data_IF_452384735969
#
_entry.id   IF_452384735969
#
_cell.length_a   1.000
_cell.length_b   1.000
_cell.length_c   1.000
_cell.angle_alpha   90.00
_cell.angle_beta   90.00
_cell.angle_gamma   90.00
#
_symmetry.space_group_name_H-M   'P 1'
#
loop_
_entity.id
_entity.type
_entity.pdbx_description
1 polymer ?
#
# COMPACT_ATOMS: atom_id res chain seq x y z
N UNK A 1 11.03 -91.30 -28.55
CA UNK A 1 11.25 -89.86 -29.31
C UNK A 1 9.83 -88.90 -28.96
N UNK A 2 9.04 -89.40 -27.86
CA UNK A 2 7.57 -88.75 -27.45
C UNK A 2 7.88 -87.94 -26.21
N UNK A 3 8.50 -88.29 -25.16
CA UNK A 3 8.95 -88.04 -24.00
C UNK A 3 9.58 -86.17 -23.82
N UNK A 4 10.80 -85.91 -25.08
CA UNK A 4 11.82 -85.12 -24.70
C UNK A 4 10.89 -83.66 -25.22
N UNK A 5 10.24 -83.66 -26.13
CA UNK A 5 9.43 -82.17 -27.02
C UNK A 5 8.64 -82.15 -26.08
N UNK A 6 7.67 -82.87 -24.99
CA UNK A 6 6.45 -82.13 -24.07
C UNK A 6 7.61 -81.67 -22.99
N UNK A 7 8.48 -81.96 -22.71
CA UNK A 7 9.52 -81.22 -21.38
C UNK A 7 9.99 -80.32 -21.78
N UNK A 8 10.26 -79.61 -23.15
CA UNK A 8 10.73 -78.32 -23.74
C UNK A 8 9.23 -77.48 -24.02
N UNK A 9 8.32 -77.97 -24.54
CA UNK A 9 7.43 -77.50 -24.34
C UNK A 9 6.45 -76.56 -23.02
N UNK A 10 6.80 -77.25 -22.14
CA UNK A 10 6.34 -77.00 -20.46
C UNK A 10 7.08 -75.83 -20.17
N UNK A 11 8.71 -76.11 -20.21
CA UNK A 11 9.68 -75.41 -19.60
C UNK A 11 9.50 -73.97 -20.41
N UNK A 12 9.24 -73.80 -21.72
CA UNK A 12 9.01 -72.82 -22.95
C UNK A 12 8.26 -71.77 -22.02
N UNK A 13 7.04 -72.27 -21.81
CA UNK A 13 5.57 -71.63 -21.04
C UNK A 13 6.27 -71.59 -19.80
N UNK A 14 6.28 -72.19 -18.96
CA UNK A 14 6.93 -71.47 -17.73
C UNK A 14 7.47 -70.24 -17.91
N UNK A 15 8.44 -70.04 -18.88
CA UNK A 15 9.65 -69.20 -19.35
C UNK A 15 9.03 -68.02 -19.74
N UNK A 16 7.98 -67.93 -20.88
CA UNK A 16 7.28 -67.16 -21.21
C UNK A 16 6.31 -66.17 -19.57
N UNK A 17 5.70 -67.28 -18.60
CA UNK A 17 4.82 -67.16 -17.35
C UNK A 17 6.00 -65.67 -16.73
N UNK A 18 6.99 -67.11 -16.43
CA UNK A 18 7.86 -65.90 -15.37
C UNK A 18 8.53 -64.57 -16.14
N UNK A 19 8.91 -64.62 -17.40
CA UNK A 19 8.99 -63.19 -18.06
C UNK A 19 8.37 -62.16 -18.00
N UNK A 20 6.76 -62.85 -18.09
CA UNK A 20 5.28 -61.55 -17.94
C UNK A 20 5.34 -61.25 -16.45
N UNK A 21 5.83 -62.18 -15.51
CA UNK A 21 5.06 -61.65 -14.22
C UNK A 21 6.36 -60.51 -13.57
N UNK A 22 7.76 -61.42 -14.51
CA UNK A 22 8.89 -60.27 -14.25
C UNK A 22 8.61 -58.80 -14.48
N UNK A 23 8.18 -58.79 -16.00
CA UNK A 23 7.74 -57.48 -16.94
C UNK A 23 6.37 -56.63 -16.02
N UNK A 24 5.22 -57.44 -15.24
CA UNK A 24 4.77 -56.73 -14.54
C UNK A 24 4.97 -56.06 -13.42
N UNK A 25 6.13 -56.78 -12.15
CA UNK A 25 6.35 -56.80 -11.00
C UNK A 25 7.40 -55.23 -11.56
N UNK A 26 7.80 -55.28 -12.66
CA UNK A 26 9.06 -53.96 -12.84
C UNK A 26 8.52 -53.10 -13.42
N UNK A 27 6.63 -53.29 -13.87
CA UNK A 27 5.89 -51.62 -13.92
C UNK A 27 5.39 -51.10 -13.07
N UNK A 28 5.57 -52.13 -11.78
CA UNK A 28 4.59 -51.81 -10.43
C UNK A 28 5.27 -51.03 -9.82
N UNK A 29 7.25 -51.22 -9.42
CA UNK A 29 7.98 -50.51 -9.14
C UNK A 29 8.27 -49.07 -9.69
N UNK A 30 8.08 -48.85 -10.64
CA UNK A 30 8.41 -47.95 -11.54
C UNK A 30 7.00 -46.78 -11.02
N UNK A 31 6.27 -47.30 -10.51
CA UNK A 31 5.17 -46.24 -10.12
C UNK A 31 4.78 -45.88 -8.66
N UNK A 32 5.95 -45.77 -8.01
CA UNK A 32 5.70 -45.88 -6.59
C UNK A 32 7.57 -45.00 -5.96
N UNK A 33 7.30 -44.26 -6.78
CA UNK A 33 8.84 -43.12 -6.77
C UNK A 33 8.51 -41.86 -7.64
N UNK A 34 7.53 -41.17 -7.37
CA UNK A 34 6.72 -40.11 -7.61
C UNK A 34 7.04 -39.41 -6.14
N UNK A 35 8.21 -39.76 -5.94
CA UNK A 35 8.11 -38.68 -4.81
C UNK A 35 8.29 -36.99 -5.09
N UNK A 36 6.87 -36.60 -5.63
CA UNK A 36 6.77 -35.00 -5.31
C UNK A 36 6.86 -34.35 -4.39
N UNK A 37 8.09 -34.15 -3.81
CA UNK A 37 8.36 -33.27 -2.79
C UNK A 37 7.99 -32.32 -3.54
N UNK A 38 6.85 -31.66 -4.29
CA UNK A 38 6.44 -30.32 -4.60
C UNK A 38 5.88 -29.98 -3.48
N UNK A 39 6.82 -29.82 -2.26
CA UNK A 39 6.85 -28.60 -1.53
C UNK A 39 6.26 -27.74 -1.97
N UNK A 40 4.62 -27.30 -2.58
CA UNK A 40 3.85 -26.45 -3.37
C UNK A 40 4.68 -24.92 -2.39
N UNK A 41 5.67 -24.51 -3.25
CA UNK A 41 5.52 -23.24 -3.14
C UNK A 41 4.90 -22.45 -2.47
N UNK A 42 4.26 -21.73 -1.52
CA UNK A 42 3.08 -20.71 -0.90
C UNK A 42 2.73 -20.10 -2.70
N UNK A 43 1.92 -20.47 -3.38
CA UNK A 43 1.24 -19.24 -4.10
C UNK A 43 0.89 -18.02 -3.85
N UNK A 44 2.05 -17.01 -3.95
CA UNK A 44 1.53 -15.81 -3.59
C UNK A 44 0.47 -15.39 -3.98
N UNK A 45 -0.50 -14.70 -4.09
CA UNK A 45 -1.18 -13.60 -4.58
C UNK A 45 -1.12 -12.07 -5.03
N UNK A 46 -0.63 -12.06 -3.91
CA UNK A 46 -0.23 -10.29 -3.39
C UNK A 46 1.27 -9.63 -3.31
N UNK A 47 1.87 -10.60 -3.08
CA UNK A 47 3.41 -9.87 -2.74
C UNK A 47 4.37 -10.51 -4.31
N UNK A 48 4.43 -9.78 -4.84
CA UNK A 48 5.33 -10.06 -6.28
C UNK A 48 6.90 -9.94 -6.05
N UNK A 49 7.21 -9.04 -5.30
CA UNK A 49 8.83 -9.39 -4.39
C UNK A 49 9.22 -8.28 -3.26
N UNK A 50 10.42 -8.67 -2.53
CA UNK A 50 10.67 -8.07 -2.02
C UNK A 50 12.51 -8.06 -1.68
N UNK A 51 12.89 -6.81 -1.02
CA UNK A 51 14.14 -6.37 -0.97
C UNK A 51 14.44 -6.21 0.41
N UNK A 52 15.22 -6.93 1.01
CA UNK A 52 15.94 -6.05 2.38
C UNK A 52 16.65 -4.83 2.02
N UNK A 53 16.21 -4.17 2.71
CA UNK A 53 17.18 -2.66 2.32
C UNK A 53 18.46 -2.17 3.44
N UNK A 54 17.92 -2.32 4.50
CA UNK A 54 18.97 -1.93 5.72
C UNK A 54 18.50 -2.33 6.84
N UNK A 55 18.95 -2.32 8.21
CA UNK A 55 18.66 -1.89 9.84
C UNK A 55 18.79 -1.25 10.00
N UNK A 56 17.82 -0.30 10.83
CA UNK A 56 17.94 0.98 11.67
C UNK A 56 18.17 0.68 13.04
N UNK A 57 19.23 0.73 13.51
CA UNK A 57 19.67 0.59 15.06
C UNK A 57 18.99 1.67 15.89
N UNK A 58 19.28 0.45 17.28
CA UNK A 58 18.64 1.43 18.03
C UNK A 58 18.85 3.11 18.39
N UNK A 59 20.37 2.60 18.60
CA UNK A 59 21.48 4.03 18.84
C UNK A 59 20.72 5.28 17.63
N UNK A 60 20.31 4.59 16.29
CA UNK A 60 20.21 5.70 15.54
C UNK A 60 18.77 6.57 15.87
N UNK A 61 17.97 5.71 16.41
CA UNK A 61 16.51 6.11 16.54
C UNK A 61 16.91 7.10 18.25
N UNK A 62 17.46 6.72 18.93
CA UNK A 62 17.99 6.52 20.68
C UNK A 62 18.33 8.39 19.81
N UNK A 63 19.63 8.52 19.09
CA UNK A 63 20.18 9.68 18.51
C UNK A 63 19.16 10.81 18.12
N UNK A 64 18.09 10.26 17.02
CA UNK A 64 16.93 11.26 16.64
C UNK A 64 16.04 11.35 17.12
N UNK A 65 14.98 10.58 18.26
CA UNK A 65 14.56 10.35 18.75
C UNK A 65 14.55 11.73 20.34
N UNK A 66 15.89 11.38 21.23
CA UNK A 66 16.09 12.02 22.35
C UNK A 66 17.42 13.30 22.07
N UNK A 67 17.82 12.90 21.40
CA UNK A 67 18.64 14.28 20.96
C UNK A 67 18.33 15.53 20.19
N UNK A 68 18.29 14.85 18.93
CA UNK A 68 17.83 15.91 17.99
C UNK A 68 16.36 16.51 17.91
N UNK A 69 15.39 15.56 17.72
CA UNK A 69 14.13 15.76 18.40
C UNK A 69 13.32 16.68 19.92
N UNK A 70 14.09 16.28 20.77
CA UNK A 70 14.13 16.73 22.46
C UNK A 70 13.05 15.82 22.89
N UNK A 71 12.93 14.45 22.44
CA UNK A 71 11.69 13.79 22.99
C UNK A 71 12.43 12.46 23.99
N UNK A 72 13.06 12.84 25.10
CA UNK A 72 13.74 11.89 25.83
C UNK A 72 12.83 10.46 26.40
N UNK A 73 11.55 10.60 26.42
CA UNK A 73 10.67 9.26 26.84
C UNK A 73 10.45 9.13 25.63
N UNK A 74 10.90 9.15 24.48
CA UNK A 74 11.14 8.12 23.32
C UNK A 74 11.90 7.18 23.47
N UNK A 75 12.89 7.05 24.42
CA UNK A 75 13.72 5.40 24.60
C UNK A 75 12.90 5.22 25.10
N UNK A 76 12.23 4.59 25.98
CA UNK A 76 10.97 4.22 26.37
C UNK A 76 10.79 2.67 25.61
N UNK A 77 10.79 3.46 24.08
CA UNK A 77 9.96 2.59 23.30
C UNK A 77 10.86 2.02 21.98
N UNK A 78 12.34 2.00 22.39
CA UNK A 78 13.51 1.95 21.66
C UNK A 78 14.15 0.89 21.76
N UNK A 79 13.56 -0.93 21.76
CA UNK A 79 13.71 -1.86 22.52
C UNK A 79 14.46 -2.35 21.23
N UNK A 80 14.14 -2.44 19.96
CA UNK A 80 14.71 -3.61 19.27
C UNK A 80 15.35 -2.51 18.02
N UNK A 81 16.14 -3.27 17.57
CA UNK A 81 17.15 -2.98 15.95
C UNK A 81 16.10 -3.22 14.87
N UNK A 82 15.48 -2.29 13.77
CA UNK A 82 14.24 -2.56 12.85
C UNK A 82 15.06 -2.98 11.53
N UNK A 83 14.60 -3.81 11.31
CA UNK A 83 14.97 -4.43 9.59
C UNK A 83 14.04 -3.58 8.38
N UNK A 84 14.61 -3.49 7.70
CA UNK A 84 13.98 -2.59 6.82
C UNK A 84 13.52 -3.31 5.27
N UNK A 85 12.49 -3.30 4.82
CA UNK A 85 12.31 -4.38 3.52
C UNK A 85 11.45 -3.36 2.63
N UNK A 86 11.59 -3.50 1.46
CA UNK A 86 11.42 -2.87 0.65
C UNK A 86 9.97 -3.96 -0.34
N UNK A 87 8.83 -3.52 -0.72
CA UNK A 87 7.87 -4.65 -1.06
C UNK A 87 7.38 -4.13 -2.37
N UNK A 88 7.26 -5.01 -3.66
CA UNK A 88 6.27 -5.01 -4.29
C UNK A 88 4.95 -5.67 -4.43
N UNK A 89 3.84 -5.57 -5.06
CA UNK A 89 2.79 -6.19 -4.24
C UNK A 89 1.73 -5.66 -5.54
N UNK A 90 0.55 -6.49 -5.91
CA UNK A 90 -0.75 -6.06 -6.77
C UNK A 90 -1.79 -5.48 -6.10
N UNK A 91 -2.31 -4.90 -6.51
CA UNK A 91 -3.36 -3.55 -6.05
C UNK A 91 -4.21 -3.31 -7.66
N UNK A 92 -5.15 -2.42 -7.09
CA UNK A 92 -6.34 -2.29 -8.40
C UNK A 92 -6.08 -0.73 -8.38
N UNK A 93 -6.23 -0.26 -9.90
CA UNK A 93 -6.03 0.69 -10.10
C UNK A 93 -7.44 1.74 -10.08
N UNK A 94 -7.68 2.97 -10.26
CA UNK A 94 -9.32 3.67 -10.26
C UNK A 94 -9.99 3.08 -11.37
N UNK A 95 -9.75 1.94 -12.29
CA UNK A 95 -10.44 1.42 -12.60
C UNK A 95 -10.67 -0.20 -12.81
N UNK A 96 -10.06 -0.24 -11.82
CA UNK A 96 -10.12 -1.99 -10.90
C UNK A 96 -9.01 -2.63 -11.78
N UNK A 97 -8.28 -2.21 -12.63
CA UNK A 97 -7.52 -3.34 -13.07
C UNK A 97 -6.57 -3.48 -12.08
N UNK A 98 -5.88 -4.56 -12.90
CA UNK A 98 -4.64 -4.90 -11.38
C UNK A 98 -3.40 -3.90 -12.17
N UNK A 99 -2.83 -3.43 -10.92
CA UNK A 99 -1.50 -2.94 -11.29
C UNK A 99 -0.26 -3.15 -9.97
N UNK A 100 1.10 -3.24 -10.47
CA UNK A 100 1.97 -3.57 -9.40
C UNK A 100 2.10 -1.87 -8.16
N UNK A 101 2.10 -1.89 -6.87
CA UNK A 101 2.38 -0.90 -6.22
C UNK A 101 3.54 -1.16 -5.00
N UNK A 102 3.96 -0.32 -4.33
CA UNK A 102 5.23 -0.37 -3.44
C UNK A 102 4.89 0.12 -1.75
N UNK A 103 5.75 -0.70 -1.22
CA UNK A 103 5.67 -0.04 0.41
C UNK A 103 6.91 -0.70 0.69
N UNK A 104 6.96 -0.03 1.78
CA UNK A 104 7.71 -0.79 3.34
C UNK A 104 7.39 -1.51 4.09
N UNK A 105 7.85 -3.00 4.99
CA UNK A 105 7.77 -3.21 6.37
C UNK A 105 9.01 -3.35 6.67
N UNK A 106 8.54 -3.25 8.45
CA UNK A 106 10.02 -2.68 9.27
C UNK A 106 9.50 -3.91 10.05
N UNK A 107 10.75 -4.31 10.32
CA UNK A 107 10.23 -5.62 11.48
C UNK A 107 11.58 -6.10 12.24
N UNK A 108 11.14 -5.79 13.86
CA UNK A 108 11.51 -5.27 14.97
C UNK A 108 12.36 -6.92 14.91
N UNK A 109 14.18 -6.50 15.23
CA UNK A 109 14.98 -7.42 15.35
C UNK A 109 14.75 -8.21 16.64
N UNK A 110 14.65 -9.83 16.97
CA UNK A 110 14.24 -10.36 17.63
C UNK A 110 13.45 -9.76 19.02
N UNK A 111 12.29 -9.63 18.35
CA UNK A 111 11.17 -9.12 19.24
C UNK A 111 10.05 -10.18 19.15
N UNK A 112 9.91 -10.81 20.80
CA UNK A 112 9.05 -11.94 20.46
C UNK A 112 7.93 -11.81 20.33
N UNK A 113 6.97 -12.63 19.62
CA UNK A 113 5.86 -12.20 18.97
C UNK A 113 5.35 -10.64 18.95
N UNK A 114 5.92 -10.17 17.76
CA UNK A 114 5.49 -8.38 17.55
C UNK A 114 4.00 -8.62 17.15
N UNK A 115 3.54 -7.70 17.50
CA UNK A 115 2.01 -6.85 17.06
C UNK A 115 2.34 -6.73 15.46
N UNK A 116 1.26 -6.64 15.05
CA UNK A 116 0.45 -5.77 13.22
C UNK A 116 0.10 -4.33 13.70
N UNK A 117 0.99 -3.24 12.77
CA UNK A 117 0.55 -2.15 12.79
C UNK A 117 0.88 -1.88 11.41
N UNK A 118 -0.34 -1.18 10.63
CA UNK A 118 -0.37 -0.59 9.43
C UNK A 118 -0.44 0.89 9.89
N UNK A 119 0.63 1.89 9.34
CA UNK A 119 0.34 3.21 9.45
C UNK A 119 0.27 3.73 7.90
N UNK A 120 -0.63 4.51 7.77
CA UNK A 120 -1.44 5.51 6.43
C UNK A 120 -0.63 7.02 6.41
N UNK A 121 0.46 6.75 5.68
CA UNK A 121 0.54 8.36 5.40
C UNK A 121 -0.08 9.00 5.25
N UNK A 122 0.26 10.65 6.01
CA UNK A 122 -0.08 11.43 5.80
C UNK A 122 0.17 12.25 4.33
N UNK A 123 -0.53 13.40 3.46
CA UNK A 123 0.14 13.85 1.85
C UNK A 123 1.40 14.18 1.92
N UNK A 124 2.00 13.95 1.19
CA UNK A 124 3.08 14.11 0.32
C UNK A 124 3.29 14.58 -1.23
N UNK A 125 4.22 15.41 -1.63
CA UNK A 125 3.79 15.84 -2.95
C UNK A 125 5.26 15.28 -3.63
N UNK A 126 5.81 14.55 -3.16
CA UNK A 126 7.54 14.09 -3.39
C UNK A 126 7.48 12.86 -3.25
N UNK A 127 7.74 11.93 -4.54
CA UNK A 127 7.80 11.01 -4.59
C UNK A 127 8.87 10.04 -3.57
N UNK A 128 10.04 10.96 -3.41
CA UNK A 128 10.81 10.64 -2.23
C UNK A 128 10.84 10.56 -0.84
N UNK A 129 9.33 11.08 -0.34
CA UNK A 129 8.44 10.74 0.94
C UNK A 129 8.17 9.93 1.24
N UNK A 130 7.62 8.83 -0.21
CA UNK A 130 7.44 7.34 -0.07
C UNK A 130 7.61 6.57 0.57
N UNK A 131 7.09 5.54 1.59
CA UNK A 131 7.82 4.53 2.14
C UNK A 131 8.58 3.68 1.61
N UNK A 132 8.84 3.13 0.71
CA UNK A 132 9.47 2.25 -0.26
C UNK A 132 10.46 3.10 -0.62
N UNK A 133 10.26 4.65 -1.22
CA UNK A 133 11.45 5.44 -1.30
C UNK A 133 12.28 5.78 -0.33
N UNK A 134 11.86 6.21 0.24
CA UNK A 134 12.29 7.06 1.67
C UNK A 134 13.13 5.81 2.66
N UNK A 135 12.60 4.48 3.07
CA UNK A 135 13.29 3.53 3.20
C UNK A 135 15.06 3.42 3.27
N UNK A 136 15.42 4.03 1.68
CA UNK A 136 16.86 3.99 1.42
C UNK A 136 17.66 5.46 1.29
N UNK A 137 16.82 6.17 2.33
CA UNK A 137 17.23 7.43 2.04
C UNK A 137 17.17 8.26 4.12
N UNK A 138 16.43 8.10 4.99
CA UNK A 138 17.08 8.50 6.35
C UNK A 138 15.89 9.34 7.05
N UNK A 139 14.64 9.71 6.58
CA UNK A 139 13.42 10.31 7.07
C UNK A 139 12.72 9.98 7.64
N UNK A 140 11.48 9.78 7.18
CA UNK A 140 9.98 9.77 7.71
C UNK A 140 10.45 8.25 8.12
N UNK A 141 10.53 6.92 7.27
CA UNK A 141 10.62 5.75 7.65
C UNK A 141 11.30 5.23 8.77
N UNK A 142 12.48 6.11 9.45
CA UNK A 142 13.59 5.88 10.27
C UNK A 142 12.56 6.76 11.64
N UNK A 143 11.46 7.83 11.60
CA UNK A 143 11.12 8.17 12.50
C UNK A 143 9.93 7.37 12.97
N UNK A 144 9.17 6.42 11.53
CA UNK A 144 8.12 5.54 12.16
C UNK A 144 8.80 3.75 12.67
N UNK A 145 10.35 3.77 12.51
CA UNK A 145 10.88 2.57 13.00
C UNK A 145 10.65 2.44 14.52
N UNK A 146 10.55 3.29 14.96
CA UNK A 146 10.02 3.62 16.46
C UNK A 146 8.91 2.92 17.18
N UNK A 147 7.61 2.75 16.33
CA UNK A 147 6.51 1.65 16.63
C UNK A 147 7.02 0.39 16.10
N UNK A 148 7.90 0.35 14.95
CA UNK A 148 8.45 -1.34 15.48
C UNK A 148 9.63 -1.37 16.12
N UNK A 149 10.16 -0.77 16.47
CA UNK A 149 11.27 -0.73 18.02
C UNK A 149 10.35 -0.82 19.35
N UNK A 150 9.58 -1.03 19.11
CA UNK A 150 8.16 -0.90 20.33
C UNK A 150 7.73 -2.15 20.45
N UNK A 151 7.85 -3.32 19.22
CA UNK A 151 7.49 -3.91 19.55
C UNK A 151 6.27 -4.75 18.25
N UNK A 152 6.24 -3.89 17.57
CA UNK A 152 5.31 -3.83 16.40
C UNK A 152 6.20 -4.59 14.73
N UNK A 153 5.50 -5.33 14.07
CA UNK A 153 5.64 -5.35 12.56
C UNK A 153 4.84 -4.02 11.60
N UNK A 154 5.65 -3.36 11.03
CA UNK A 154 5.01 -1.96 10.82
C UNK A 154 4.95 -2.07 9.34
N UNK A 155 3.54 -2.01 8.33
CA UNK A 155 3.56 -2.03 7.41
C UNK A 155 3.08 -0.55 6.68
N UNK A 156 3.54 0.29 5.77
CA UNK A 156 3.54 1.13 5.25
C UNK A 156 3.34 1.30 3.48
N UNK A 157 2.11 1.14 2.92
CA UNK A 157 2.08 1.36 1.80
C UNK A 157 2.71 2.86 1.23
N UNK A 158 2.73 3.12 -0.16
CA UNK A 158 3.26 4.32 -0.51
C UNK A 158 1.83 5.18 -1.10
N UNK A 159 1.17 3.95 -1.50
CA UNK A 159 -0.36 4.68 -2.20
C UNK A 159 -0.02 4.39 -3.52
N UNK A 160 -1.05 4.42 -4.73
CA UNK A 160 -0.66 4.74 -6.01
C UNK A 160 -0.40 6.18 -6.46
N UNK A 161 0.63 6.52 -7.36
CA UNK A 161 1.21 7.72 -8.14
C UNK A 161 2.51 7.71 -7.25
N UNK A 162 2.44 6.88 -6.34
CA UNK A 162 4.38 6.87 -5.46
C UNK A 162 5.42 5.23 -5.63
N UNK A 163 6.30 5.53 -5.15
CA UNK A 163 6.93 4.35 -5.43
C UNK A 163 7.18 3.70 -6.90
N UNK A 164 6.45 2.51 -7.27
CA UNK A 164 6.30 1.78 -8.58
C UNK A 164 5.53 2.47 -9.48
N UNK A 165 4.85 3.41 -9.06
CA UNK A 165 3.36 4.04 -9.62
C UNK A 165 4.19 5.53 -10.12
N UNK A 166 5.14 5.77 -9.99
CA UNK A 166 5.15 7.24 -9.52
C UNK A 166 5.26 7.82 -10.86
N UNK A 167 5.29 7.32 -12.10
CA UNK A 167 4.93 7.55 -13.46
C UNK A 167 3.34 8.17 -13.79
N UNK A 168 2.17 8.13 -12.52
CA UNK A 168 1.41 8.05 -12.96
C UNK A 168 0.49 9.04 -11.85
N UNK A 169 -1.07 9.45 -11.77
CA UNK A 169 -0.97 10.77 -11.06
C UNK A 169 -1.74 9.86 -9.67
N UNK A 170 -1.36 10.48 -8.50
CA UNK A 170 -1.77 10.32 -7.08
C UNK A 170 -3.55 10.67 -7.08
N UNK A 171 -4.23 9.33 -6.96
CA UNK A 171 -5.53 9.53 -6.66
C UNK A 171 -5.90 10.44 -5.17
N UNK A 172 -5.78 11.63 -5.30
CA UNK A 172 -5.39 12.22 -3.59
C UNK A 172 -6.91 11.99 -3.39
N UNK A 173 -7.07 11.57 -1.78
CA UNK A 173 -8.28 11.29 -1.13
C UNK A 173 -9.25 10.24 -2.24
N UNK A 174 -8.64 9.60 -3.00
CA UNK A 174 -10.16 8.37 -3.31
C UNK A 174 -10.22 7.08 -2.86
N UNK A 175 -11.24 7.10 -2.00
CA UNK A 175 -11.79 6.25 -1.60
C UNK A 175 -11.27 4.28 -1.54
N UNK A 176 -11.49 3.99 -2.64
CA UNK A 176 -11.35 2.67 -3.26
C UNK A 176 -9.73 2.29 -3.55
N UNK A 177 -9.07 3.19 -4.02
CA UNK A 177 -7.47 2.74 -4.08
C UNK A 177 -6.96 2.96 -2.87
N UNK A 178 -6.92 4.11 -2.02
CA UNK A 178 -6.62 4.38 -0.71
C UNK A 178 -6.34 3.37 0.03
N UNK A 179 -7.88 2.59 -0.13
CA UNK A 179 -8.42 1.05 1.01
C UNK A 179 -7.59 0.09 0.22
N UNK A 180 -7.74 0.07 -1.58
CA UNK A 180 -7.14 -1.22 -1.66
C UNK A 180 -5.57 -1.29 -1.76
N UNK A 181 -4.93 -0.53 -1.81
CA UNK A 181 -3.35 0.30 -2.03
C UNK A 181 -3.31 -0.24 -0.56
N UNK A 182 -3.80 0.25 0.75
CA UNK A 182 -3.08 -0.53 1.71
C UNK A 182 -3.98 -1.80 2.45
N UNK A 183 -5.16 -2.16 1.95
CA UNK A 183 -5.40 -3.60 2.08
C UNK A 183 -4.11 -4.45 1.71
N UNK A 184 -4.11 -4.63 0.44
CA UNK A 184 -3.37 -5.38 -0.44
C UNK A 184 -1.43 -5.17 -0.28
N UNK A 185 -1.58 -4.35 1.19
CA UNK A 185 -0.01 -3.82 1.18
C UNK A 185 -0.23 -5.06 2.41
N UNK A 186 -1.07 -4.73 3.38
CA UNK A 186 -1.10 -6.11 4.57
C UNK A 186 -1.15 -7.30 4.21
N UNK A 187 -1.68 -7.47 2.95
CA UNK A 187 -2.31 -8.86 2.51
C UNK A 187 -0.67 -9.59 1.68
N UNK A 188 0.18 -8.67 0.82
CA UNK A 188 1.62 -9.18 0.82
C UNK A 188 2.55 -9.22 1.58
N UNK A 189 2.19 -8.04 2.70
CA UNK A 189 3.03 -8.04 4.49
C UNK A 189 2.86 -9.46 4.81
N UNK A 190 1.79 -10.25 5.06
CA UNK A 190 1.77 -11.57 5.51
C UNK A 190 2.23 -12.31 5.00
N UNK A 191 2.21 -12.55 3.50
CA UNK A 191 2.52 -13.38 2.67
C UNK A 191 3.77 -13.42 2.70
N UNK A 192 4.66 -12.33 2.84
CA UNK A 192 5.75 -11.75 3.32
C UNK A 192 6.28 -12.45 4.86
N UNK A 193 5.90 -12.51 5.78
CA UNK A 193 5.51 -12.91 6.82
C UNK A 193 6.00 -14.67 7.14
N UNK A 194 4.84 -15.04 5.95
CA UNK A 194 5.01 -16.33 6.03
C UNK A 194 6.08 -17.10 5.62
N UNK A 195 6.68 -16.39 4.28
CA UNK A 195 7.78 -16.38 3.10
C UNK A 195 8.88 -16.94 3.88
N UNK A 196 9.17 -15.69 4.87
CA UNK A 196 10.48 -15.37 5.24
C UNK A 196 10.18 -15.84 7.23
N UNK A 197 9.66 -16.84 7.45
CA UNK A 197 9.12 -17.59 8.52
C UNK A 197 9.33 -16.61 9.70
N UNK A 198 8.24 -15.29 9.43
CA UNK A 198 8.22 -14.16 11.12
C UNK A 198 7.06 -14.69 11.74
N UNK A 199 7.68 -15.11 12.92
CA UNK A 199 6.29 -15.44 13.98
C UNK A 199 5.44 -14.22 14.20
N UNK A 200 4.43 -13.58 14.33
CA UNK A 200 3.83 -12.21 15.16
C UNK A 200 2.28 -13.32 15.94
N UNK A 201 2.31 -12.46 16.65
CA UNK A 201 0.93 -12.47 17.61
C UNK A 201 -0.70 -12.05 17.17
N UNK A 202 -1.32 -12.37 17.48
CA UNK A 202 -2.42 -12.21 17.19
C UNK A 202 -3.30 -12.14 15.98
N UNK A 203 -4.63 -11.94 15.90
CA UNK A 203 -5.63 -11.99 14.62
C UNK A 203 -5.84 -10.97 14.23
N UNK A 204 -5.47 -9.65 14.66
CA UNK A 204 -6.14 -7.97 14.73
C UNK A 204 -4.52 -7.70 14.22
N UNK A 205 -5.05 -6.58 13.39
CA UNK A 205 -3.79 -5.16 13.05
C UNK A 205 -4.10 -3.84 13.32
N UNK A 206 -3.66 -3.04 14.30
CA UNK A 206 -4.01 -2.09 14.32
C UNK A 206 -3.65 -1.10 13.56
N UNK A 207 -3.68 0.21 13.21
CA UNK A 207 -4.04 1.01 12.10
C UNK A 207 -4.23 2.58 12.92
N UNK A 208 -3.43 2.85 12.01
CA UNK A 208 -2.76 4.86 12.09
C UNK A 208 -3.03 5.28 11.39
N UNK A 209 -3.43 6.40 11.18
CA UNK A 209 -3.15 7.73 9.84
C UNK A 209 -3.67 9.28 10.44
N UNK A 210 -2.83 9.90 10.14
CA UNK A 210 -2.66 11.38 9.88
C UNK A 210 -3.31 12.38 8.81
N UNK A 211 -4.46 13.58 8.62
CA UNK A 211 -4.78 13.66 7.91
C UNK A 211 -5.38 13.11 6.39
N UNK A 212 -4.82 12.99 5.30
CA UNK A 212 -5.01 12.08 4.61
C UNK A 212 -4.61 10.43 5.07
N UNK A 213 -3.65 10.15 5.03
CA UNK A 213 -3.65 8.86 5.74
C UNK A 213 -5.10 8.32 7.09
N UNK A 214 -5.13 9.36 7.34
CA UNK A 214 -6.74 9.32 8.92
C UNK A 214 -7.52 8.96 7.49
N UNK A 215 -7.93 9.65 6.29
CA UNK A 215 -8.94 9.01 5.61
C UNK A 215 -8.68 8.01 4.70
N UNK A 216 -7.30 7.41 4.30
CA UNK A 216 -7.30 5.92 4.15
C UNK A 216 -7.29 5.25 5.02
N UNK A 217 -6.78 5.20 6.46
CA UNK A 217 -7.31 4.74 7.64
C UNK A 217 -9.04 4.35 7.80
N UNK A 218 -9.79 4.99 7.65
CA UNK A 218 -11.14 5.06 7.64
C UNK A 218 -11.51 4.01 6.42
N UNK A 219 -11.22 4.09 5.36
CA UNK A 219 -11.73 3.70 4.12
C UNK A 219 -10.85 2.02 4.35
N UNK A 220 -9.86 1.60 4.58
CA UNK A 220 -9.37 0.63 5.01
C UNK A 220 -10.03 -0.04 6.41
N UNK A 221 -10.22 0.74 6.75
CA UNK A 221 -11.28 -0.28 8.09
C UNK A 221 -12.45 -0.42 7.70
N UNK A 222 -12.98 0.00 7.08
CA UNK A 222 -14.39 -0.01 6.26
C UNK A 222 -14.42 -1.51 5.09
N UNK A 223 -13.07 -1.56 4.43
CA UNK A 223 -13.07 -2.26 3.65
C UNK A 223 -12.51 -3.69 4.32
N UNK A 224 -12.10 -3.60 5.34
CA UNK A 224 -11.39 -4.79 5.99
C UNK A 224 -12.83 -5.30 6.82
N UNK A 225 -13.56 -4.41 7.17
CA UNK A 225 -15.31 -4.88 7.93
C UNK A 225 -15.96 -5.15 6.83
N UNK A 226 -16.11 -4.96 6.03
CA UNK A 226 -16.97 -4.88 5.37
C UNK A 226 -17.19 -6.73 3.91
N UNK A 227 -15.37 -6.36 3.48
CA UNK A 227 -15.10 -7.14 3.19
C UNK A 227 -14.49 -8.52 3.71
N UNK A 228 -14.15 -9.59 2.63
CA UNK A 228 -13.16 -11.19 3.54
C UNK A 228 -12.08 -10.25 3.43
N UNK A 229 -11.99 -10.28 4.97
CA UNK A 229 -10.23 -9.84 5.61
C UNK A 229 -9.51 -11.48 6.39
N UNK A 230 -8.36 -11.65 6.42
CA UNK A 230 -7.61 -12.63 7.23
C UNK A 230 -7.40 -12.09 9.38
N UNK A 231 -7.31 -10.40 8.94
CA UNK A 231 -7.50 -10.01 9.99
C UNK A 231 -8.50 -8.60 10.15
N UNK A 232 -8.63 -8.97 11.62
CA UNK A 232 -9.94 -8.14 12.40
C UNK A 232 -8.81 -6.24 12.50
N UNK A 233 -9.94 -5.54 12.50
CA UNK A 233 -9.14 -3.84 13.02
C UNK A 233 -8.93 -4.20 14.51
N UNK A 234 -7.24 -3.51 14.75
CA UNK A 234 -7.44 -3.97 16.21
C UNK A 234 -7.46 -2.42 16.83
N UNK A 235 -6.85 -1.61 17.59
CA UNK A 235 -6.78 0.11 17.70
C UNK A 235 -6.69 0.64 16.35
N UNK A 236 -7.81 1.64 16.46
CA UNK A 236 -7.87 2.54 15.06
C UNK A 236 -7.70 3.93 15.51
N UNK A 237 -6.61 4.26 15.48
CA UNK A 237 -5.91 5.82 15.81
C UNK A 237 -5.99 6.88 14.55
N UNK A 238 -6.96 8.27 14.34
CA UNK A 238 -7.21 8.63 12.88
C UNK A 238 -6.67 10.42 13.15
N UNK A 239 -5.91 11.17 12.86
CA UNK A 239 -5.73 12.46 13.56
C UNK A 239 -6.00 13.23 12.13
N UNK A 240 -6.99 14.36 12.46
CA UNK A 240 -7.08 15.51 11.73
C UNK A 240 -8.00 14.82 10.32
N UNK A 241 -8.68 13.93 10.54
CA UNK A 241 -9.35 13.43 9.10
C UNK A 241 -10.19 14.17 8.23
N UNK A 242 -10.64 14.60 6.88
CA UNK A 242 -11.46 14.79 6.18
C UNK A 242 -12.35 13.56 5.70
N UNK A 243 -13.30 13.06 6.44
CA UNK A 243 -14.28 12.25 6.09
C UNK A 243 -15.33 12.39 5.28
N UNK A 244 -16.08 13.79 5.26
CA UNK A 244 -17.05 14.69 4.87
C UNK A 244 -16.55 15.23 3.89
N UNK A 245 -15.88 15.04 2.67
CA UNK A 245 -15.47 15.74 1.61
C UNK A 245 -16.33 16.50 1.04
N UNK A 246 -17.88 16.23 1.10
CA UNK A 246 -19.12 17.16 -0.03
C UNK A 246 -18.99 18.43 1.06
N UNK A 247 -19.30 18.34 2.45
CA UNK A 247 -19.74 18.99 3.58
C UNK A 247 -18.66 19.75 3.28
N UNK A 248 -16.76 19.82 3.35
CA UNK A 248 -15.82 19.95 3.50
C UNK A 248 -15.35 21.12 1.98
N UNK A 249 -16.10 20.75 0.56
CA UNK A 249 -15.73 21.61 0.09
C UNK A 249 -16.77 22.96 -0.25
N UNK A 250 -18.32 22.38 0.26
CA UNK A 250 -19.29 23.19 0.66
C UNK A 250 -18.35 24.43 1.90
N UNK A 251 -17.69 24.50 2.39
CA UNK A 251 -17.29 24.67 3.88
C UNK A 251 -16.35 26.02 2.89
N UNK A 252 -15.76 25.13 2.24
CA UNK A 252 -14.10 26.10 1.81
C UNK A 252 -14.87 26.89 0.76
N UNK A 253 -15.73 26.67 -0.39
CA UNK A 253 -16.50 27.80 -1.32
C UNK A 253 -16.63 27.90 -0.58
N UNK A 254 -17.95 28.34 0.20
CA UNK A 254 -18.77 29.26 1.12
C UNK A 254 -17.32 30.43 1.92
N UNK A 255 -16.51 29.84 2.21
CA UNK A 255 -15.37 30.53 3.26
C UNK A 255 -14.23 30.86 2.52
N UNK A 256 -13.82 31.14 0.76
CA UNK A 256 -12.55 31.30 0.38
C UNK A 256 -11.58 32.33 0.58
N UNK A 257 -12.38 33.61 1.65
CA UNK A 257 -11.95 34.70 2.08
C UNK A 257 -11.54 34.49 3.22
N UNK A 258 -11.84 33.03 3.74
CA UNK A 258 -11.06 33.04 4.79
C UNK A 258 -9.65 32.25 4.68
N UNK A 259 -8.67 32.79 5.93
CA UNK A 259 -7.41 31.74 5.95
C UNK A 259 -7.15 30.36 5.86
N UNK A 260 -6.98 29.12 4.60
CA UNK A 260 -6.91 28.17 4.38
C UNK A 260 -5.69 27.56 5.04
N UNK A 261 -5.68 26.19 5.85
CA UNK A 261 -4.59 26.06 6.52
C UNK A 261 -3.73 25.55 5.25
N UNK A 262 -3.94 24.96 4.39
CA UNK A 262 -3.10 24.10 3.56
C UNK A 262 -3.78 24.16 1.63
N UNK A 263 -3.53 25.72 1.14
CA UNK A 263 -3.75 25.55 -0.43
C UNK A 263 -3.53 25.16 -1.26
N UNK A 264 -2.32 24.54 -0.91
CA UNK A 264 -1.74 23.53 -1.84
C UNK A 264 -2.40 22.46 -1.74
N UNK A 265 -3.01 21.93 -0.83
CA UNK A 265 -3.88 20.38 -0.38
C UNK A 265 -4.92 20.45 -1.10
N UNK A 266 -5.99 21.73 -1.54
CA UNK A 266 -7.13 21.91 -1.97
C UNK A 266 -7.29 22.13 -3.53
N UNK A 267 -5.66 22.54 -4.06
CA UNK A 267 -4.93 22.70 -5.36
C UNK A 267 -4.97 20.68 -5.77
N UNK A 268 -4.06 20.22 -5.02
CA UNK A 268 -3.93 19.14 -5.13
C UNK A 268 -5.13 18.28 -5.70
N UNK A 269 -6.13 18.34 -4.78
CA UNK A 269 -7.37 17.25 -4.69
C UNK A 269 -8.29 17.88 -5.61
N UNK A 270 -8.63 19.08 -6.29
CA UNK A 270 -9.11 19.93 -7.13
C UNK A 270 -8.49 18.85 -8.48
N UNK A 271 -7.17 19.08 -8.96
CA UNK A 271 -6.42 18.34 -9.56
C UNK A 271 -6.92 16.76 -9.88
N UNK A 272 -6.40 16.39 -9.39
CA UNK A 272 -6.61 14.71 -8.56
C UNK A 272 -7.91 14.45 -9.20
N UNK A 273 -8.62 14.83 -8.80
CA UNK A 273 -10.30 14.64 -9.24
C UNK A 273 -10.28 14.74 -10.73
N UNK A 274 -10.09 16.10 -11.78
CA UNK A 274 -10.26 16.31 -12.36
C UNK A 274 -9.53 15.64 -13.75
N UNK A 275 -8.30 15.04 -12.97
CA UNK A 275 -8.00 13.45 -13.38
C UNK A 275 -8.53 12.56 -13.80
N UNK A 276 -8.32 12.05 -12.75
CA UNK A 276 -9.12 10.65 -12.19
C UNK A 276 -10.19 10.50 -12.65
N UNK A 277 -11.37 11.60 -12.93
CA UNK A 277 -12.40 11.50 -13.49
C UNK A 277 -12.80 12.59 -14.42
N UNK A 278 -11.81 12.71 -15.37
CA UNK A 278 -11.78 12.95 -16.85
C UNK A 278 -12.83 14.39 -16.87
N UNK A 279 -12.70 15.45 -15.67
CA UNK A 279 -13.48 16.14 -16.09
C UNK A 279 -13.66 16.98 -17.32
N UNK A 280 -14.58 17.36 -17.96
CA UNK A 280 -15.48 18.19 -19.13
C UNK A 280 -14.64 19.67 -19.31
N UNK A 281 -14.55 20.31 -18.55
CA UNK A 281 -13.65 21.96 -18.33
C UNK A 281 -12.18 21.76 -17.82
N UNK A 282 -11.43 22.64 -18.81
CA UNK A 282 -10.42 22.72 -18.54
C UNK A 282 -9.67 23.22 -17.02
N UNK A 283 -8.66 22.74 -16.69
CA UNK A 283 -8.21 23.27 -15.10
C UNK A 283 -8.10 24.82 -15.16
N UNK A 284 -7.94 25.78 -16.10
CA UNK A 284 -8.29 26.97 -16.24
C UNK A 284 -9.44 27.39 -15.96
N UNK A 285 -10.37 26.71 -15.91
CA UNK A 285 -11.93 26.86 -15.56
C UNK A 285 -12.12 27.26 -14.09
N UNK A 286 -11.32 26.35 -13.38
CA UNK A 286 -11.33 26.29 -11.96
C UNK A 286 -10.06 27.10 -11.48
N UNK A 287 -8.65 27.19 -11.98
CA UNK A 287 -7.62 27.75 -11.27
C UNK A 287 -7.27 28.90 -12.35
N UNK A 288 -7.17 30.35 -10.85
CA UNK A 288 -6.61 31.48 -12.02
C UNK A 288 -4.76 31.15 -12.23
N UNK A 289 -4.85 32.31 -13.49
CA UNK A 289 -3.28 32.06 -13.93
C UNK A 289 -2.50 32.88 -13.16
N UNK A 290 -1.51 32.42 -12.96
CA UNK A 290 -0.31 31.69 -13.43
C UNK A 290 -0.82 30.25 -12.30
N UNK A 291 -1.39 30.23 -11.64
CA UNK A 291 -1.10 28.90 -10.75
C UNK A 291 -2.01 27.65 -12.04
N UNK A 292 -2.77 27.69 -12.52
CA UNK A 292 -3.37 26.89 -13.89
C UNK A 292 -2.22 25.98 -14.37
N UNK A 293 -1.49 27.20 -15.25
CA UNK A 293 -0.31 27.04 -15.93
C UNK A 293 0.76 26.15 -15.27
N UNK A 294 0.84 26.21 -13.77
CA UNK A 294 1.69 25.22 -12.96
C UNK A 294 1.44 24.43 -12.40
N UNK A 295 0.10 24.15 -12.48
CA UNK A 295 -0.85 22.50 -12.20
C UNK A 295 -0.29 21.76 -13.48
N UNK A 296 -0.51 22.53 -14.50
CA UNK A 296 -0.63 21.35 -15.75
C UNK A 296 0.34 21.36 -16.13
N UNK A 297 1.81 22.26 -15.88
CA UNK A 297 2.78 22.04 -15.92
C UNK A 297 3.55 20.82 -14.93
N UNK A 298 3.35 20.11 -14.54
CA UNK A 298 3.32 18.95 -12.99
C UNK A 298 3.52 19.30 -11.94
N UNK A 299 3.15 20.99 -11.36
CA UNK A 299 3.09 20.64 -10.28
C UNK A 299 2.95 19.92 -9.14
N UNK A 300 2.64 18.59 -9.34
CA UNK A 300 2.35 17.21 -8.49
C UNK A 300 2.16 16.03 -9.14
N UNK A 301 3.30 16.15 -9.66
CA UNK A 301 4.31 15.01 -10.54
C UNK A 301 5.03 14.38 -9.45
N UNK A 302 5.23 14.84 -8.49
CA UNK A 302 6.24 14.12 -7.32
C UNK A 302 7.74 14.15 -7.01
N UNK A 303 8.21 15.07 -8.06
CA UNK A 303 9.33 15.82 -8.28
C UNK A 303 9.54 16.74 -6.98
N UNK A 304 8.97 17.26 -6.12
CA UNK A 304 8.73 18.69 -5.71
C UNK A 304 8.66 18.42 -4.14
N UNK A 305 9.22 19.03 -3.12
CA UNK A 305 8.76 18.66 -2.11
C UNK A 305 7.40 19.85 -1.40
N UNK A 306 6.60 19.40 -0.18
CA UNK A 306 5.74 20.06 0.62
C UNK A 306 5.73 21.91 -0.09
N UNK A 307 7.26 22.36 0.50
CA UNK A 307 7.93 23.98 0.46
C UNK A 307 7.90 23.86 -0.88
N UNK A 308 8.26 23.53 -1.87
CA UNK A 308 8.65 24.18 -3.11
C UNK A 308 7.29 24.16 -3.71
N UNK A 309 6.24 23.22 -3.80
CA UNK A 309 4.88 23.22 -4.01
C UNK A 309 3.75 24.74 -3.32
N UNK A 310 4.23 24.64 -2.18
CA UNK A 310 3.51 25.57 -1.76
C UNK A 310 4.08 27.03 -2.05
N UNK A 311 5.26 27.11 -2.34
CA UNK A 311 6.13 28.36 -2.87
C UNK A 311 5.29 28.67 -4.43
N UNK A 312 4.89 28.14 -5.08
CA UNK A 312 4.50 28.44 -6.37
C UNK A 312 3.02 28.16 -6.58
N UNK A 313 2.22 28.30 -5.12
CA UNK A 313 0.74 28.80 -5.27
C UNK A 313 0.62 30.03 -4.30
N UNK A 314 -0.62 30.37 -4.34
CA UNK A 314 -0.66 31.64 -3.67
C UNK A 314 -1.19 31.24 -2.24
N UNK A 315 -1.19 32.10 -1.22
CA UNK A 315 -1.64 31.91 0.10
C UNK A 315 -3.04 31.81 0.06
N UNK A 316 -4.08 32.44 -0.37
CA UNK A 316 -5.53 32.21 -0.52
C UNK A 316 -6.18 31.29 -1.24
N UNK A 317 -7.39 31.02 -1.04
CA UNK A 317 -8.47 30.06 -1.59
C UNK A 317 -9.03 31.35 -2.88
N UNK A 318 -8.99 32.75 -2.86
CA UNK A 318 -9.37 33.83 -3.88
C UNK A 318 -8.52 33.87 -4.76
N UNK A 319 -8.18 33.44 -4.19
CA UNK A 319 -5.92 33.89 -5.68
C UNK A 319 -5.94 32.93 -6.34
N UNK A 320 -6.49 31.08 -5.79
CA UNK A 320 -6.21 30.30 -6.58
C UNK A 320 -7.62 30.17 -7.21
N UNK A 321 -8.61 30.31 -6.81
CA UNK A 321 -9.91 29.14 -7.70
C UNK A 321 -10.31 30.71 -8.50
N UNK A 322 -11.01 30.73 -9.33
CA UNK A 322 -11.55 31.49 -10.44
C UNK A 322 -13.30 32.00 -10.03
N UNK A 323 -13.54 33.21 -9.89
CA UNK A 323 -14.57 33.54 -9.53
C UNK A 323 -15.91 32.95 -10.53
N UNK A 324 -15.69 32.12 -11.51
CA UNK A 324 -16.23 31.60 -12.19
C UNK A 324 -16.21 30.40 -11.78
N UNK A 325 -15.43 29.51 -11.16
CA UNK A 325 -15.64 28.53 -10.44
C UNK A 325 -16.53 28.29 -9.22
N UNK A 326 -15.89 29.27 -8.18
CA UNK A 326 -16.69 29.38 -7.41
C UNK A 326 -17.96 30.01 -7.49
N UNK A 327 -18.49 30.92 -8.13
CA UNK A 327 -20.23 30.82 -8.18
C UNK A 327 -20.88 29.55 -9.36
N UNK A 328 -20.46 28.80 -9.61
CA UNK A 328 -21.08 28.51 -10.89
C UNK A 328 -20.96 26.72 -9.57
N UNK A 329 -20.28 26.33 -8.74
CA UNK A 329 -20.39 25.71 -7.35
C UNK A 329 -21.62 26.04 -6.83
N UNK A 330 -21.40 27.44 -6.05
CA UNK A 330 -22.40 28.13 -5.21
C UNK A 330 -24.08 27.97 -5.75
N UNK A 331 -23.66 28.18 -7.01
CA UNK A 331 -25.07 27.71 -7.99
C UNK A 331 -25.82 26.56 -8.29
N UNK A 332 -24.74 25.24 -7.45
CA UNK A 332 -25.03 23.88 -7.70
C UNK A 332 -24.70 23.47 -9.31
N UNK A 333 -23.90 24.02 -10.17
CA UNK A 333 -23.76 23.56 -11.56
C UNK A 333 -21.88 23.19 -11.35
N UNK A 334 -21.74 22.43 -10.57
CA UNK A 334 -20.86 21.58 -10.36
C UNK A 334 -20.64 20.23 -10.65
N UNK A 335 -21.80 19.97 -11.16
CA UNK A 335 -21.84 18.19 -11.15
C UNK A 335 -21.48 17.14 -11.04
N UNK A 336 -20.08 17.36 -12.04
CA UNK A 336 -18.80 16.78 -12.20
C UNK A 336 -18.12 16.24 -10.98
N UNK A 337 -17.92 17.52 -10.59
CA UNK A 337 -17.09 17.85 -9.20
C UNK A 337 -18.02 17.09 -8.20
N UNK A 338 -19.47 17.69 -7.74
CA UNK A 338 -20.39 16.97 -6.28
C UNK A 338 -20.40 15.82 -6.08
N UNK A 339 -20.51 15.14 -7.69
CA UNK A 339 -20.94 13.41 -7.76
C UNK A 339 -19.77 12.61 -7.50
N UNK A 340 -18.51 13.11 -7.94
CA UNK A 340 -17.44 12.72 -7.42
C UNK A 340 -16.74 12.91 -6.03
N UNK A 341 -17.24 13.92 -5.76
CA UNK A 341 -16.75 14.37 -4.15
C UNK A 341 -17.43 13.05 -3.48
N UNK A 342 -18.91 13.49 -3.44
CA UNK A 342 -20.29 12.80 -3.27
C UNK A 342 -19.64 11.06 -2.97
N UNK A 343 -19.06 10.41 -3.88
CA UNK A 343 -18.88 8.77 -4.40
C UNK A 343 -17.72 8.65 -3.30
N UNK A 344 -16.82 9.23 -3.00
CA UNK A 344 -16.04 9.71 -1.86
C UNK A 344 -16.14 10.12 -0.06
N UNK A 345 -17.01 10.13 0.20
CA UNK A 345 -17.65 10.76 1.67
C UNK A 345 -17.75 9.14 1.96
N UNK A 346 -16.76 9.58 3.35
CA UNK A 346 -16.72 7.77 4.48
C UNK A 346 -17.37 8.50 5.37
N UNK A 347 -18.72 8.05 5.28
CA UNK A 347 -19.88 8.74 6.25
C UNK A 347 -20.69 7.69 6.58
#
# INVERSE_FOLDING_TARGET
MGNQVVHRERQMESMKYFKWQALTLLLLFTLSCSDNNNIDEPVFETLVSEDFNRTILQSSMEFFWVTLAGQPDAASYINHDVDVYRIIYQTKDINGNSIEASGAILVPVNAPQPGLLSIQHATIFSNNEAPSVDATQNSATTRKAIFASAGNIVFLPDYLGYGVTSDQPHPYQHKETLASASFDMIMAGLEFLEANEIEWSGSSIDLIGYSEGAYATLALTEKMETGPSPLQPGLVSMGAPIFDLSSTMDYVINNVDQPAECVACYAYFLESYHTIYSFSRPLSDYFNSPYDERIMDGLFDGSQSSAQVASQLPESMTELFTDSFIQRYLNGEEDELESAVAENDLL
#
